data_IF_046811324235
#
_entry.id   IF_046811324235
#
_cell.length_a   1.000
_cell.length_b   1.000
_cell.length_c   1.000
_cell.angle_alpha   90.00
_cell.angle_beta   90.00
_cell.angle_gamma   90.00
#
_symmetry.space_group_name_H-M   'P 1'
#
loop_
_entity.id
_entity.type
_entity.pdbx_description
1 polymer ?
#
# COMPACT_ATOMS: atom_id res chain seq x y z
N UNK A 1 2.93 20.73 -7.70
CA UNK A 1 3.82 19.50 -8.70
C UNK A 1 5.10 19.94 -7.52
N UNK A 2 5.59 18.68 -6.80
CA UNK A 2 7.13 19.45 -6.38
C UNK A 2 8.23 18.62 -6.63
N UNK A 3 9.39 18.53 -6.97
CA UNK A 3 10.56 17.67 -7.52
C UNK A 3 11.53 18.54 -6.81
N UNK A 4 11.67 17.15 -6.87
CA UNK A 4 13.03 16.66 -6.29
C UNK A 4 14.40 16.88 -6.94
N UNK A 5 15.22 17.84 -6.96
CA UNK A 5 16.22 17.67 -7.64
C UNK A 5 17.42 17.10 -7.22
N UNK A 6 18.48 16.63 -7.59
CA UNK A 6 19.78 16.14 -6.76
C UNK A 6 20.56 17.31 -5.93
N UNK A 7 21.25 17.12 -4.26
CA UNK A 7 21.52 18.05 -3.88
C UNK A 7 22.68 18.84 -4.67
N UNK A 8 22.80 19.95 -4.58
CA UNK A 8 23.51 21.31 -4.75
C UNK A 8 24.05 21.95 -3.51
N UNK A 9 25.48 22.10 -3.16
CA UNK A 9 26.28 22.57 -2.68
C UNK A 9 25.96 24.52 -2.89
N UNK A 10 26.20 24.35 -4.36
CA UNK A 10 26.49 25.89 -5.31
C UNK A 10 24.99 26.69 -5.46
N UNK A 11 24.71 27.59 -4.39
CA UNK A 11 23.53 28.35 -4.99
C UNK A 11 23.26 29.01 -6.34
N UNK A 12 24.55 28.86 -7.34
CA UNK A 12 24.84 29.12 -9.05
C UNK A 12 24.18 28.19 -9.33
N UNK A 13 24.50 26.46 -9.09
CA UNK A 13 24.04 25.32 -10.00
C UNK A 13 22.31 25.64 -9.29
N UNK A 14 21.69 25.73 -8.38
CA UNK A 14 20.56 25.74 -8.35
C UNK A 14 19.67 26.62 -9.15
N UNK A 15 20.41 27.71 -9.15
CA UNK A 15 19.49 28.91 -10.00
C UNK A 15 19.83 28.80 -11.28
N UNK A 16 20.60 28.06 -12.00
CA UNK A 16 20.99 27.21 -13.54
C UNK A 16 19.52 26.24 -13.56
N UNK A 17 19.63 25.53 -12.68
CA UNK A 17 18.31 24.50 -12.84
C UNK A 17 17.33 24.90 -12.84
N UNK A 18 16.84 25.84 -12.15
CA UNK A 18 15.63 26.96 -11.99
C UNK A 18 15.45 27.54 -13.40
N UNK A 19 16.71 27.98 -14.11
CA UNK A 19 15.95 29.16 -15.01
C UNK A 19 16.39 28.09 -16.28
N UNK A 20 16.57 26.99 -16.24
CA UNK A 20 16.20 25.87 -17.29
C UNK A 20 15.48 25.77 -17.28
N UNK A 21 14.86 24.82 -15.92
CA UNK A 21 13.22 24.49 -15.71
C UNK A 21 12.36 25.72 -16.38
N UNK A 22 12.38 26.92 -16.07
CA UNK A 22 11.82 27.97 -16.31
C UNK A 22 11.77 28.42 -17.81
N UNK A 23 12.70 28.10 -18.52
CA UNK A 23 12.94 28.33 -19.98
C UNK A 23 12.23 27.02 -20.81
N UNK A 24 12.33 25.85 -20.54
CA UNK A 24 11.66 24.90 -21.01
C UNK A 24 10.20 24.50 -20.78
N UNK A 25 9.66 25.13 -19.87
CA UNK A 25 8.63 25.35 -19.34
C UNK A 25 7.54 26.64 -20.18
N UNK A 26 8.42 27.43 -20.85
CA UNK A 26 7.79 28.80 -21.63
C UNK A 26 7.01 28.63 -22.86
N UNK A 27 7.13 26.91 -22.94
CA UNK A 27 6.79 26.50 -24.72
C UNK A 27 5.59 26.05 -23.97
N UNK A 28 5.22 26.16 -22.91
CA UNK A 28 3.81 24.85 -22.17
C UNK A 28 2.74 26.32 -22.67
N UNK A 29 1.34 25.35 -23.15
CA UNK A 29 0.34 26.53 -23.41
C UNK A 29 -0.33 26.79 -21.92
N UNK A 30 -0.39 25.82 -21.02
CA UNK A 30 -0.84 26.51 -19.53
C UNK A 30 0.21 26.89 -18.85
N UNK A 31 -0.53 28.07 -18.15
CA UNK A 31 -0.18 28.56 -17.45
C UNK A 31 0.66 27.86 -16.29
N UNK A 32 1.91 28.13 -16.23
CA UNK A 32 2.48 27.22 -15.18
C UNK A 32 3.28 28.83 -14.12
N UNK A 33 3.64 28.31 -12.70
CA UNK A 33 4.29 28.86 -11.93
C UNK A 33 5.49 28.62 -11.40
N UNK A 34 6.59 28.48 -11.31
CA UNK A 34 7.74 28.24 -10.41
C UNK A 34 7.75 28.93 -9.57
N UNK A 35 8.55 28.46 -7.87
CA UNK A 35 9.02 28.89 -7.18
C UNK A 35 10.57 28.49 -6.88
N UNK A 36 11.36 28.93 -6.17
CA UNK A 36 12.63 28.78 -5.74
C UNK A 36 12.53 27.75 -5.31
N UNK A 37 13.46 26.38 -4.66
CA UNK A 37 14.24 25.77 -3.86
C UNK A 37 13.64 26.56 -2.42
N UNK A 38 12.82 25.70 -1.86
CA UNK A 38 12.37 25.53 -0.85
C UNK A 38 14.04 25.21 0.90
N UNK A 39 13.56 25.53 1.65
CA UNK A 39 14.61 25.42 2.86
C UNK A 39 14.74 23.47 2.77
N UNK A 40 13.77 22.74 2.20
CA UNK A 40 13.95 20.73 2.36
C UNK A 40 14.89 20.82 0.77
N UNK A 41 15.41 21.17 0.29
CA UNK A 41 15.67 21.37 -1.54
C UNK A 41 14.80 21.13 -2.34
N UNK A 42 13.54 21.34 -2.09
CA UNK A 42 12.52 20.61 -3.08
C UNK A 42 12.06 21.81 -4.08
N UNK A 43 11.77 21.42 -5.28
CA UNK A 43 11.37 22.70 -5.99
C UNK A 43 9.45 22.57 -6.20
N UNK A 44 9.32 23.40 -5.89
CA UNK A 44 7.14 23.80 -5.84
C UNK A 44 6.94 24.37 -7.64
N UNK A 45 5.94 23.59 -7.97
CA UNK A 45 5.22 24.58 -9.36
C UNK A 45 3.88 24.31 -9.73
N UNK A 46 3.26 25.04 -9.93
CA UNK A 46 1.82 24.64 -10.34
C UNK A 46 1.92 24.82 -11.71
N UNK A 47 0.78 24.31 -12.19
CA UNK A 47 0.44 24.31 -13.67
C UNK A 47 -0.71 23.96 -14.02
N UNK A 48 -1.67 24.92 -14.29
CA UNK A 48 -3.02 25.10 -14.49
C UNK A 48 -3.52 23.95 -15.40
N UNK A 49 -4.30 23.06 -14.84
CA UNK A 49 -5.22 21.94 -15.53
C UNK A 49 -6.29 22.52 -16.77
N UNK A 50 -5.57 22.15 -17.69
CA UNK A 50 -6.82 22.16 -18.77
C UNK A 50 -7.97 21.43 -19.14
N UNK A 51 -7.08 20.19 -19.16
CA UNK A 51 -8.13 18.99 -19.48
C UNK A 51 -7.71 17.76 -17.91
N UNK A 52 -8.60 16.86 -18.55
CA UNK A 52 -7.97 15.50 -17.51
C UNK A 52 -6.81 15.11 -17.82
N UNK A 53 -5.96 14.50 -16.77
CA UNK A 53 -4.97 14.18 -16.80
C UNK A 53 -4.76 13.00 -17.72
N UNK A 54 -3.85 12.43 -18.01
CA UNK A 54 -3.91 11.32 -19.51
C UNK A 54 -3.76 10.01 -18.60
N UNK A 55 -3.46 10.02 -17.49
CA UNK A 55 -3.43 8.95 -16.11
C UNK A 55 -4.84 8.72 -16.21
N UNK A 56 -5.98 9.58 -15.26
CA UNK A 56 -7.06 9.64 -14.95
C UNK A 56 -7.74 9.36 -16.86
N UNK A 57 -7.69 9.66 -17.40
CA UNK A 57 -8.01 9.38 -18.82
C UNK A 57 -8.14 7.44 -19.30
N UNK A 58 -6.60 7.42 -19.01
CA UNK A 58 -5.95 5.84 -19.77
C UNK A 58 -6.22 5.00 -18.85
N UNK A 59 -6.13 5.13 -17.28
CA UNK A 59 -6.12 4.23 -16.23
C UNK A 59 -7.42 4.52 -15.53
N UNK A 60 -7.28 3.20 -14.58
CA UNK A 60 -8.51 2.67 -13.80
C UNK A 60 -7.60 2.82 -12.39
N UNK A 61 -8.23 2.40 -11.17
CA UNK A 61 -7.35 2.17 -10.11
C UNK A 61 -7.60 0.28 -10.09
N UNK A 62 -6.11 0.16 -9.42
CA UNK A 62 -5.75 -1.32 -9.32
C UNK A 62 -6.48 -1.66 -8.49
N UNK A 63 -7.58 -2.83 -8.56
CA UNK A 63 -8.23 -3.50 -7.73
C UNK A 63 -7.79 -4.05 -6.36
N UNK A 64 -6.20 -4.42 -6.92
CA UNK A 64 -5.55 -5.54 -5.46
C UNK A 64 -4.93 -4.44 -4.52
N UNK A 65 -4.44 -3.46 -5.06
CA UNK A 65 -3.66 -2.90 -3.81
C UNK A 65 -4.66 -1.34 -3.76
N UNK A 66 -5.71 -1.04 -4.49
CA UNK A 66 -6.43 0.09 -4.25
C UNK A 66 -5.75 1.72 -4.86
N UNK A 67 -4.68 1.34 -5.68
CA UNK A 67 -4.01 2.67 -5.87
C UNK A 67 -2.47 2.77 -5.16
N UNK A 68 -2.44 1.94 -4.06
CA UNK A 68 -0.94 2.26 -3.26
C UNK A 68 0.10 1.97 -4.21
N UNK A 69 0.15 1.32 -4.87
CA UNK A 69 1.47 0.75 -5.84
C UNK A 69 2.08 -0.53 -4.88
N UNK A 70 1.58 -0.84 -3.66
CA UNK A 70 2.44 -2.12 -2.73
C UNK A 70 0.75 -2.51 -2.44
N UNK A 71 1.38 -4.13 -2.03
CA UNK A 71 0.76 -4.49 -1.03
C UNK A 71 1.09 -5.53 0.33
N UNK A 72 0.60 -5.43 1.24
CA UNK A 72 1.53 -6.07 2.84
C UNK A 72 2.00 -7.51 2.31
N UNK A 73 2.72 -7.88 2.53
CA UNK A 73 3.37 -8.87 3.05
C UNK A 73 2.58 -10.71 3.74
N UNK A 74 2.99 -11.55 2.79
CA UNK A 74 1.86 -12.80 3.72
C UNK A 74 2.03 -12.68 5.38
N UNK A 75 3.14 -12.28 5.67
CA UNK A 75 3.63 -12.00 6.81
C UNK A 75 2.41 -11.49 7.44
N UNK A 76 2.17 -10.33 7.12
CA UNK A 76 1.48 -9.05 7.71
C UNK A 76 0.27 -9.60 7.69
N UNK A 77 -0.24 -10.14 6.79
CA UNK A 77 -1.53 -10.47 6.43
C UNK A 77 -1.52 -11.59 7.59
N UNK A 78 -0.94 -12.57 7.53
CA UNK A 78 -0.56 -13.81 8.50
C UNK A 78 -1.05 -13.27 9.82
N UNK A 79 -0.58 -12.51 10.76
CA UNK A 79 -0.34 -11.83 11.98
C UNK A 79 -1.41 -10.32 12.06
N UNK A 80 -2.30 -9.57 10.95
CA UNK A 80 -3.97 -9.91 11.06
C UNK A 80 -4.68 -10.77 10.88
N UNK A 81 -4.35 -11.82 10.65
CA UNK A 81 -5.16 -12.82 10.92
C UNK A 81 -5.61 -13.25 11.74
N UNK A 82 -3.93 -13.73 12.81
CA UNK A 82 -4.37 -13.87 14.28
C UNK A 82 -4.78 -12.95 15.50
N UNK A 83 -4.86 -11.83 14.89
CA UNK A 83 -5.45 -10.51 15.40
C UNK A 83 -7.06 -10.83 15.19
N UNK A 84 -7.55 -10.62 14.28
CA UNK A 84 -8.79 -11.09 13.84
C UNK A 84 -9.83 -11.79 14.12
N UNK A 85 -8.79 -13.40 14.29
CA UNK A 85 -9.37 -14.93 15.00
C UNK A 85 -9.59 -14.66 16.76
N UNK A 86 -8.65 -13.91 17.57
CA UNK A 86 -8.65 -13.54 18.46
C UNK A 86 -9.64 -12.27 18.77
N UNK A 87 -10.04 -11.20 18.06
CA UNK A 87 -11.30 -10.56 18.88
C UNK A 87 -12.15 -11.15 17.96
N UNK A 88 -12.70 -11.88 17.14
CA UNK A 88 -13.73 -12.81 16.94
C UNK A 88 -14.17 -14.04 18.04
N UNK A 89 -13.42 -14.99 18.59
CA UNK A 89 -13.60 -15.64 19.81
C UNK A 89 -14.19 -14.72 20.78
N UNK A 90 -13.52 -13.39 21.23
CA UNK A 90 -13.95 -13.10 22.40
C UNK A 90 -15.27 -12.22 21.97
N UNK A 91 -15.81 -12.00 20.87
CA UNK A 91 -17.40 -11.59 21.07
C UNK A 91 -18.38 -12.65 20.86
N UNK A 92 -18.04 -13.85 20.32
CA UNK A 92 -18.65 -14.96 20.26
C UNK A 92 -18.49 -16.44 20.49
N UNK A 93 -19.32 -17.36 20.86
CA UNK A 93 -18.81 -18.33 21.81
C UNK A 93 -19.00 -20.03 20.41
N UNK A 94 -17.61 -19.70 19.12
CA UNK A 94 -17.80 -20.78 18.39
C UNK A 94 -16.90 -21.88 18.97
N UNK A 95 -17.32 -23.07 18.30
CA UNK A 95 -16.66 -24.18 18.70
C UNK A 95 -15.33 -24.27 18.25
N UNK A 96 -15.70 -24.09 16.44
CA UNK A 96 -14.76 -24.19 15.33
C UNK A 96 -14.12 -22.51 14.44
N UNK A 97 -13.77 -22.14 14.37
CA UNK A 97 -13.29 -21.26 12.98
C UNK A 97 -12.73 -22.02 11.80
N UNK A 98 -13.20 -20.92 10.55
CA UNK A 98 -12.40 -21.36 8.97
C UNK A 98 -11.61 -20.08 8.81
N UNK A 99 -10.77 -19.99 8.67
CA UNK A 99 -10.14 -19.19 7.49
C UNK A 99 -9.91 -19.45 6.35
N UNK A 100 -10.53 -18.47 5.32
CA UNK A 100 -10.39 -18.39 3.85
C UNK A 100 -9.15 -17.67 3.67
N UNK A 101 -8.77 -17.54 2.95
CA UNK A 101 -7.15 -16.52 2.42
C UNK A 101 -6.58 -16.94 0.94
N UNK A 102 -5.58 -16.19 0.56
CA UNK A 102 -5.24 -16.68 -0.91
C UNK A 102 -3.88 -18.14 -0.47
N UNK A 103 -3.78 -18.83 -1.17
CA UNK A 103 -3.15 -19.86 -0.78
C UNK A 103 -1.34 -19.49 -0.39
N UNK A 104 -0.73 -18.55 -0.80
CA UNK A 104 0.34 -18.04 -0.45
C UNK A 104 0.23 -17.72 1.37
N UNK A 105 -0.78 -16.85 2.08
CA UNK A 105 -0.97 -16.71 2.86
C UNK A 105 -1.58 -18.03 3.58
N UNK A 106 -2.32 -19.06 3.08
CA UNK A 106 -2.29 -19.97 4.02
C UNK A 106 -0.83 -20.90 4.19
N UNK A 107 -0.46 -21.06 3.12
CA UNK A 107 1.06 -21.66 3.00
C UNK A 107 1.66 -21.21 4.15
N UNK A 108 1.96 -19.92 4.23
CA UNK A 108 2.68 -19.28 5.12
C UNK A 108 2.37 -19.85 6.43
N UNK A 109 0.73 -19.72 7.06
CA UNK A 109 0.45 -19.74 7.89
C UNK A 109 0.49 -21.91 8.25
N UNK A 110 0.36 -22.58 7.53
CA UNK A 110 0.70 -23.81 8.01
C UNK A 110 1.94 -24.50 8.25
N UNK A 111 2.84 -23.45 7.22
CA UNK A 111 4.35 -24.29 7.14
C UNK A 111 4.95 -23.46 8.16
N UNK A 112 5.29 -22.21 7.91
CA UNK A 112 5.99 -21.43 8.50
C UNK A 112 5.82 -20.72 10.36
N UNK A 113 4.26 -20.30 10.28
CA UNK A 113 4.32 -19.93 11.57
C UNK A 113 3.07 -21.37 12.44
N UNK A 114 3.25 -22.77 11.81
CA UNK A 114 2.57 -23.80 12.15
C UNK A 114 3.08 -23.71 13.84
N UNK A 115 3.98 -23.13 14.90
CA UNK A 115 3.89 -23.34 15.97
C UNK A 115 2.87 -22.21 16.66
N UNK A 116 2.66 -21.06 15.84
CA UNK A 116 2.21 -19.56 16.55
C UNK A 116 0.54 -19.76 16.63
N UNK A 117 -0.01 -21.08 15.53
CA UNK A 117 -1.11 -21.43 14.88
C UNK A 117 -1.74 -22.49 16.32
N UNK A 118 -0.69 -23.47 16.65
CA UNK A 118 -0.79 -24.52 17.99
C UNK A 118 -0.95 -23.61 19.38
N UNK A 119 0.07 -22.70 19.47
CA UNK A 119 0.26 -21.46 20.80
C UNK A 119 -1.46 -20.89 20.87
N UNK A 120 -1.85 -20.58 19.49
CA UNK A 120 -3.34 -19.62 19.71
C UNK A 120 -4.78 -20.59 19.65
N UNK A 121 -4.58 -21.76 18.71
CA UNK A 121 -5.53 -22.67 19.49
C UNK A 121 -5.72 -22.96 20.70
N UNK A 122 -4.56 -23.62 21.21
CA UNK A 122 -3.88 -24.00 22.75
C UNK A 122 -4.93 -22.23 23.83
N UNK A 123 -4.55 -21.81 23.37
CA UNK A 123 -4.88 -20.84 23.93
C UNK A 123 -6.58 -20.21 23.96
N UNK A 124 -6.92 -20.37 22.60
CA UNK A 124 -8.45 -20.15 22.54
C UNK A 124 -8.93 -21.47 23.09
N UNK A 125 -8.29 -22.83 23.12
CA UNK A 125 -9.25 -23.60 23.36
C UNK A 125 -10.25 -24.36 22.11
N UNK A 126 -9.68 -23.79 21.20
CA UNK A 126 -10.78 -23.62 19.81
C UNK A 126 -9.99 -24.46 18.65
N UNK A 127 -10.31 -25.07 18.18
CA UNK A 127 -9.81 -25.54 16.53
C UNK A 127 -10.12 -24.23 15.34
N UNK A 128 -8.84 -24.34 14.60
CA UNK A 128 -8.86 -23.38 13.44
C UNK A 128 -8.41 -24.11 12.40
N UNK A 129 -9.49 -24.18 11.36
CA UNK A 129 -8.90 -24.96 10.07
C UNK A 129 -9.07 -23.59 9.31
N UNK A 130 -7.63 -23.38 7.88
CA UNK A 130 -7.68 -22.54 7.21
C UNK A 130 -7.45 -23.47 6.34
N UNK A 131 -7.96 -22.77 5.01
CA UNK A 131 -8.53 -22.91 3.74
C UNK A 131 -7.94 -22.26 3.02
N UNK A 132 -7.26 -22.66 1.94
CA UNK A 132 -6.33 -21.53 0.00
C UNK A 132 -8.23 -21.46 -0.66
N UNK A 133 -8.27 -20.30 -1.31
CA UNK A 133 -9.00 -19.64 -2.32
C UNK A 133 -8.27 -18.76 -3.64
N UNK A 134 -7.90 -19.81 -4.58
CA UNK A 134 -7.19 -18.82 -5.46
C UNK A 134 -7.86 -17.45 -6.04
N UNK A 135 -9.47 -17.66 -5.80
CA UNK A 135 -9.89 -15.86 -5.90
C UNK A 135 -9.28 -14.66 -5.05
N UNK A 136 -8.92 -15.33 -3.54
CA UNK A 136 -8.53 -14.26 -3.03
C UNK A 136 -7.73 -13.99 -3.22
N UNK A 137 -7.21 -12.46 -3.07
CA UNK A 137 -6.06 -11.95 -3.11
C UNK A 137 -5.31 -11.94 -2.00
N UNK A 138 -3.64 -11.60 -2.30
CA UNK A 138 -3.32 -11.70 -0.77
C UNK A 138 -3.72 -11.23 0.46
N UNK A 139 -4.32 -9.49 0.64
CA UNK A 139 -4.60 -9.31 1.53
C UNK A 139 -6.11 -9.52 1.90
N UNK A 140 -6.98 -10.22 1.23
CA UNK A 140 -8.29 -10.50 1.74
C UNK A 140 -7.86 -12.04 2.24
N UNK A 141 -9.21 -12.15 3.25
CA UNK A 141 -9.05 -12.72 4.11
C UNK A 141 -10.47 -13.11 4.98
N UNK A 142 -11.49 -14.11 5.00
CA UNK A 142 -12.18 -14.02 5.93
C UNK A 142 -12.33 -15.23 7.06
N UNK A 143 -12.65 -14.74 8.55
CA UNK A 143 -12.66 -15.43 8.87
C UNK A 143 -14.30 -15.91 9.59
N UNK A 144 -14.83 -17.05 9.50
CA UNK A 144 -15.77 -17.99 9.75
C UNK A 144 -16.25 -18.02 10.89
N UNK A 145 -16.79 -18.14 11.18
CA UNK A 145 -17.47 -18.75 12.99
C UNK A 145 -18.28 -19.79 12.72
N UNK A 146 -18.02 -21.58 13.30
CA UNK A 146 -18.81 -22.52 12.84
C UNK A 146 -19.15 -23.17 14.31
#
# INVERSE_FOLDING_TARGET
IIIDFIDMDDPEHRRQVLRTLEKALARDHAKTTVYEFSPLGLVEMTRKRTVESLERQLSETCGQCGGRGTIKTAETVTYEIFREITRAVRQFDAARLLVIASSKVVARITDEESAAVAELEEFLGKSIRFQSDDQYLQEQFDVVLL
#
